data_IF_052638449193
#
_entry.id   IF_052638449193
#
_cell.length_a   1.000
_cell.length_b   1.000
_cell.length_c   1.000
_cell.angle_alpha   90.00
_cell.angle_beta   90.00
_cell.angle_gamma   90.00
#
_symmetry.space_group_name_H-M   'P 1'
#
loop_
_entity.id
_entity.type
_entity.pdbx_description
1 polymer ?
#
# COMPACT_ATOMS: atom_id res chain seq x y z
N UNK A 1 -4.58 -18.74 19.03
CA UNK A 1 -5.26 -17.91 18.33
C UNK A 1 -5.49 -17.57 17.12
N UNK A 2 -6.69 -18.11 16.44
CA UNK A 2 -7.24 -18.06 14.97
C UNK A 2 -6.83 -16.57 14.57
N UNK A 3 -6.46 -16.03 13.59
CA UNK A 3 -6.46 -15.05 12.73
C UNK A 3 -7.74 -14.86 11.69
N UNK A 4 -8.66 -14.25 11.55
CA UNK A 4 -9.70 -14.45 10.66
C UNK A 4 -8.95 -13.28 10.02
N UNK A 5 -9.57 -13.46 7.98
CA UNK A 5 -8.97 -11.96 7.54
C UNK A 5 -9.90 -11.10 7.72
N UNK A 6 -10.97 -10.78 8.28
CA UNK A 6 -11.89 -9.79 9.14
C UNK A 6 -11.24 -9.25 10.27
N UNK A 7 -9.88 -9.66 10.82
CA UNK A 7 -9.63 -8.94 12.48
C UNK A 7 -8.48 -8.30 11.70
N UNK A 8 -7.81 -9.09 9.83
CA UNK A 8 -6.53 -7.91 9.48
C UNK A 8 -6.98 -6.75 9.15
N UNK A 9 -6.56 -5.79 9.75
CA UNK A 9 -6.70 -4.43 9.21
C UNK A 9 -5.20 -4.28 8.02
N UNK A 10 -5.58 -3.29 7.29
CA UNK A 10 -4.93 -3.03 6.10
C UNK A 10 -4.14 -4.48 5.12
N UNK A 11 -4.94 -5.74 4.86
CA UNK A 11 -4.92 -6.84 4.38
C UNK A 11 -4.30 -6.76 3.23
N UNK A 12 -4.56 -5.95 2.26
CA UNK A 12 -4.20 -5.92 0.66
C UNK A 12 -2.63 -5.27 0.57
N UNK A 13 -2.28 -4.53 1.78
CA UNK A 13 -0.64 -4.44 2.46
C UNK A 13 -0.22 -5.20 3.06
N UNK A 14 -0.99 -6.23 3.90
CA UNK A 14 0.25 -7.14 4.54
C UNK A 14 -0.27 -8.51 3.70
N UNK A 15 0.19 -8.31 2.17
CA UNK A 15 0.38 -10.19 1.87
C UNK A 15 1.58 -10.80 1.79
N UNK A 16 1.58 -12.01 1.41
CA UNK A 16 2.47 -13.40 1.61
C UNK A 16 3.46 -13.39 0.69
N UNK A 17 3.36 -12.72 -0.82
CA UNK A 17 4.09 -12.05 -1.54
C UNK A 17 5.25 -10.74 -1.59
N UNK A 18 4.28 -10.10 -0.54
CA UNK A 18 5.74 -8.77 -0.31
C UNK A 18 5.90 -9.07 1.09
N UNK A 19 5.63 -9.99 1.84
CA UNK A 19 6.00 -9.90 3.28
C UNK A 19 7.96 -9.79 3.69
N UNK A 20 8.73 -10.38 2.30
CA UNK A 20 9.76 -10.84 2.20
C UNK A 20 10.68 -9.25 2.18
N UNK A 21 9.54 -7.96 1.28
CA UNK A 21 9.77 -7.02 1.01
C UNK A 21 9.90 -5.65 1.49
N UNK A 22 8.96 -6.17 3.10
CA UNK A 22 8.45 -5.42 3.82
C UNK A 22 9.14 -6.00 5.00
N UNK A 23 9.89 -6.83 5.65
CA UNK A 23 10.03 -7.61 7.07
C UNK A 23 11.75 -7.68 6.66
N UNK A 24 12.50 -8.30 5.68
CA UNK A 24 13.83 -8.55 5.45
C UNK A 24 14.46 -7.23 5.83
N UNK A 25 14.23 -5.93 5.67
CA UNK A 25 15.00 -4.62 5.91
C UNK A 25 14.78 -4.35 7.35
N UNK A 26 13.85 -4.46 7.76
CA UNK A 26 13.86 -4.42 9.30
C UNK A 26 14.68 -5.71 10.39
N UNK A 27 14.46 -7.14 9.48
CA UNK A 27 15.20 -8.29 9.85
C UNK A 27 16.59 -8.05 9.97
N UNK A 28 17.51 -7.01 8.62
CA UNK A 28 18.73 -6.85 8.77
C UNK A 28 18.65 -5.45 9.28
N UNK A 29 18.10 -4.50 9.75
CA UNK A 29 18.41 -3.46 11.02
C UNK A 29 18.42 -3.79 12.33
N UNK A 30 17.92 -4.94 12.52
CA UNK A 30 17.63 -6.03 14.31
C UNK A 30 18.72 -6.08 14.00
N UNK A 31 19.88 -6.99 13.52
CA UNK A 31 20.55 -8.27 12.91
C UNK A 31 20.16 -9.00 13.07
N UNK A 32 19.10 -9.69 12.62
CA UNK A 32 18.55 -11.09 12.45
C UNK A 32 18.54 -11.92 11.58
N UNK A 33 19.06 -10.91 10.31
CA UNK A 33 19.24 -11.62 9.02
C UNK A 33 20.85 -11.65 8.73
N UNK A 34 21.27 -13.35 8.60
CA UNK A 34 22.56 -13.41 7.97
C UNK A 34 23.04 -12.96 6.85
N UNK A 35 24.23 -12.44 6.73
CA UNK A 35 24.84 -11.34 5.48
C UNK A 35 24.62 -12.33 3.84
N UNK A 36 24.58 -13.99 3.68
CA UNK A 36 23.91 -14.14 2.50
C UNK A 36 22.62 -14.26 2.50
N UNK A 37 22.08 -14.18 3.32
CA UNK A 37 20.30 -13.74 3.20
C UNK A 37 20.25 -12.48 3.07
N UNK A 38 20.91 -11.71 3.50
CA UNK A 38 21.35 -9.80 3.15
C UNK A 38 21.38 -9.54 1.73
N UNK A 39 22.51 -10.43 1.13
CA UNK A 39 23.18 -10.24 -0.42
C UNK A 39 21.74 -10.79 -0.97
N UNK A 40 21.34 -11.61 -1.30
CA UNK A 40 20.30 -12.20 -2.10
C UNK A 40 19.06 -11.25 -2.09
N UNK A 41 18.28 -10.81 -0.77
CA UNK A 41 17.58 -10.11 -0.80
C UNK A 41 17.15 -8.54 -1.33
N UNK A 42 18.78 -8.60 -1.63
CA UNK A 42 19.50 -6.82 -2.16
C UNK A 42 19.63 -6.93 -3.85
N UNK A 43 19.52 -8.44 -3.89
CA UNK A 43 19.96 -8.31 -5.03
C UNK A 43 18.25 -8.58 -5.87
N UNK A 44 17.29 -9.67 -4.96
CA UNK A 44 16.62 -9.62 -5.41
C UNK A 44 15.34 -8.20 -5.31
N UNK A 45 15.31 -7.42 -4.57
CA UNK A 45 14.90 -5.59 -4.38
C UNK A 45 15.18 -5.18 -5.45
N UNK A 46 16.67 -4.76 -5.92
CA UNK A 46 17.59 -3.89 -6.83
C UNK A 46 16.35 -4.20 -8.18
N UNK A 47 16.54 -5.65 -8.36
CA UNK A 47 15.46 -6.45 -9.91
C UNK A 47 14.22 -5.66 -9.66
N UNK A 48 13.76 -5.96 -8.47
CA UNK A 48 12.14 -5.49 -8.86
C UNK A 48 12.38 -4.36 -8.42
N UNK A 49 12.81 -3.18 -8.11
CA UNK A 49 12.81 -1.73 -8.24
C UNK A 49 13.19 -1.42 -9.47
N UNK A 50 14.18 -1.91 -10.32
CA UNK A 50 14.47 -1.69 -11.24
C UNK A 50 13.09 -2.54 -12.66
N UNK A 51 13.04 -3.35 -12.11
CA UNK A 51 11.62 -3.49 -13.00
C UNK A 51 10.32 -2.71 -12.91
N UNK A 52 9.75 -2.14 -11.88
CA UNK A 52 9.05 -0.90 -11.77
C UNK A 52 9.06 0.42 -12.21
N UNK A 53 10.40 1.27 -11.55
CA UNK A 53 10.92 2.24 -12.53
C UNK A 53 10.99 2.17 -14.38
N UNK A 54 11.22 0.84 -14.68
CA UNK A 54 10.61 0.61 -15.78
C UNK A 54 9.53 0.48 -16.13
N UNK A 55 8.72 0.00 -16.11
CA UNK A 55 6.83 -0.16 -16.12
C UNK A 55 6.19 0.87 -15.97
N UNK A 56 7.15 2.14 -15.25
CA UNK A 56 6.48 3.22 -14.84
C UNK A 56 6.59 4.67 -15.66
N UNK A 57 7.80 4.43 -15.98
CA UNK A 57 8.60 5.18 -17.16
C UNK A 57 7.73 5.09 -18.62
N UNK A 58 7.42 3.54 -19.27
CA UNK A 58 6.63 4.00 -20.46
C UNK A 58 5.05 4.13 -19.91
N UNK A 59 5.21 5.27 -20.88
CA UNK A 59 3.98 6.13 -20.64
C UNK A 59 3.32 5.80 -22.35
N UNK A 60 1.43 5.62 -22.25
CA UNK A 60 1.20 5.52 -23.92
C UNK A 60 0.02 6.27 -23.35
N UNK A 61 -0.01 7.27 -24.71
CA UNK A 61 -1.61 7.52 -25.11
C UNK A 61 -2.36 6.80 -25.82
N UNK A 62 -3.92 6.83 -25.41
CA UNK A 62 -5.19 5.93 -26.27
C UNK A 62 -4.32 6.23 -27.18
N UNK A 63 -4.05 6.75 -28.12
CA UNK A 63 -4.00 6.60 -29.90
C UNK A 63 -2.83 5.87 -30.43
N UNK A 64 -1.67 5.65 -29.46
CA UNK A 64 -0.55 4.76 -29.60
C UNK A 64 -0.96 3.47 -29.28
N UNK A 65 -1.40 3.20 -28.49
CA UNK A 65 -2.13 1.89 -27.93
C UNK A 65 -3.24 1.03 -29.11
N UNK A 66 -4.11 1.92 -29.76
CA UNK A 66 -5.26 2.02 -30.89
C UNK A 66 -4.00 1.29 -31.47
N UNK A 67 -2.96 1.73 -32.25
CA UNK A 67 -2.31 1.28 -33.64
C UNK A 67 -1.76 0.32 -32.86
N UNK A 68 -1.29 -0.29 -31.91
CA UNK A 68 -1.27 -1.41 -31.16
C UNK A 68 -1.85 -1.99 -30.89
N UNK A 69 -2.91 -2.12 -31.63
CA UNK A 69 -4.20 -3.34 -31.36
C UNK A 69 -5.12 -3.53 -30.02
N UNK A 70 -4.55 -1.75 -28.96
CA UNK A 70 -4.76 -2.39 -27.24
C UNK A 70 -6.01 -1.24 -27.71
N UNK A 71 -7.32 -1.22 -27.09
CA UNK A 71 -8.32 -0.58 -27.14
C UNK A 71 -9.05 0.07 -25.52
N UNK A 72 -8.27 1.15 -25.51
CA UNK A 72 -9.26 1.88 -23.84
C UNK A 72 -9.75 2.87 -24.44
N UNK A 73 -10.30 3.95 -23.03
CA UNK A 73 -11.37 5.08 -23.60
C UNK A 73 -10.11 5.90 -23.84
N UNK A 74 -10.44 7.25 -25.15
CA UNK A 74 -9.88 8.05 -25.32
C UNK A 74 -10.47 9.12 -24.15
N UNK A 75 -9.83 9.06 -23.12
CA UNK A 75 -9.93 10.22 -22.33
C UNK A 75 -8.66 11.16 -22.19
N UNK A 76 -7.69 11.22 -23.34
CA UNK A 76 -6.06 11.89 -23.26
C UNK A 76 -5.79 11.56 -22.07
N UNK A 77 -5.51 10.87 -21.20
CA UNK A 77 -4.71 10.33 -20.50
C UNK A 77 -3.49 9.68 -20.97
N UNK A 78 -2.54 9.67 -20.42
CA UNK A 78 -1.07 8.75 -20.93
C UNK A 78 -1.13 7.99 -19.57
N UNK A 79 -1.25 6.07 -20.55
CA UNK A 79 -0.70 5.04 -19.03
C UNK A 79 0.61 4.66 -19.04
N UNK A 80 0.64 4.51 -17.99
CA UNK A 80 2.11 3.08 -18.07
C UNK A 80 1.48 1.88 -17.88
N UNK A 81 2.98 1.21 -17.74
CA UNK A 81 2.14 -0.48 -17.79
C UNK A 81 1.33 -1.03 -16.94
N UNK A 82 1.61 -0.30 -15.85
CA UNK A 82 0.79 -0.67 -14.44
C UNK A 82 -0.98 -0.71 -14.69
N UNK A 83 -0.82 0.84 -14.96
CA UNK A 83 -1.96 1.27 -15.32
C UNK A 83 -2.48 0.44 -16.44
N UNK A 84 -1.99 -0.45 -17.31
CA UNK A 84 -2.61 -0.90 -18.92
C UNK A 84 -3.17 -2.30 -17.83
N UNK A 85 -1.85 -2.95 -17.06
CA UNK A 85 -2.44 -4.19 -16.60
C UNK A 85 -3.52 -4.25 -15.47
N UNK A 86 -3.98 -3.38 -14.95
CA UNK A 86 -5.34 -2.65 -14.48
C UNK A 86 -6.53 -3.27 -14.94
N UNK A 87 -6.64 -3.36 -16.17
CA UNK A 87 -7.63 -3.33 -17.20
C UNK A 87 -7.60 -4.78 -16.99
N UNK A 88 -8.95 -5.69 -16.84
CA UNK A 88 -9.08 -7.08 -17.24
C UNK A 88 -8.89 -7.53 -18.27
N UNK A 89 -9.21 -7.16 -19.89
CA UNK A 89 -8.76 -7.19 -20.78
C UNK A 89 -7.28 -7.17 -21.24
N UNK A 90 -6.64 -6.61 -20.69
CA UNK A 90 -5.13 -6.02 -21.22
C UNK A 90 -4.22 -7.43 -19.68
N UNK A 91 -3.37 -8.32 -20.92
CA UNK A 91 -2.64 -9.50 -19.87
C UNK A 91 -1.10 -9.06 -20.65
N UNK A 92 -0.69 -9.34 -19.16
CA UNK A 92 1.42 -9.49 -19.92
C UNK A 92 1.24 -9.96 -21.01
N UNK A 93 1.17 -11.31 -21.41
CA UNK A 93 1.31 -11.48 -23.03
C UNK A 93 1.11 -10.60 -23.96
N UNK A 94 0.05 -9.95 -23.99
CA UNK A 94 -0.33 -8.95 -24.93
C UNK A 94 0.19 -8.04 -25.12
N UNK A 95 0.77 -7.49 -24.05
CA UNK A 95 1.88 -6.64 -23.47
C UNK A 95 2.89 -6.53 -23.75
N UNK A 96 3.56 -8.02 -23.52
CA UNK A 96 5.15 -8.56 -24.41
C UNK A 96 5.37 -8.62 -25.42
N UNK A 97 4.14 -8.82 -26.26
CA UNK A 97 3.82 -8.73 -27.75
C UNK A 97 4.38 -7.34 -28.05
N UNK A 98 3.75 -6.51 -27.41
CA UNK A 98 3.63 -4.89 -27.92
C UNK A 98 5.02 -4.08 -27.79
N UNK A 99 5.58 -4.56 -26.22
CA UNK A 99 6.40 -3.86 -25.66
C UNK A 99 8.39 -4.84 -25.23
N UNK A 100 8.79 -5.19 -25.97
CA UNK A 100 9.46 -6.58 -26.31
C UNK A 100 10.30 -6.31 -25.01
N UNK A 101 11.00 -5.10 -24.44
CA UNK A 101 11.92 -5.06 -23.49
C UNK A 101 10.89 -5.94 -22.04
N UNK A 102 10.17 -5.97 -22.02
CA UNK A 102 8.61 -6.66 -20.58
C UNK A 102 9.27 -8.50 -20.78
N UNK A 103 10.10 -8.73 -22.23
CA UNK A 103 10.76 -9.94 -22.02
C UNK A 103 12.33 -9.91 -21.34
N UNK A 104 12.84 -8.93 -20.90
CA UNK A 104 14.31 -8.74 -20.37
C UNK A 104 13.75 -9.04 -18.99
N UNK A 105 12.65 -8.92 -18.46
CA UNK A 105 12.29 -8.65 -17.35
C UNK A 105 12.00 -10.51 -16.28
N UNK A 106 12.67 -10.76 -15.76
CA UNK A 106 12.44 -11.79 -14.36
C UNK A 106 11.28 -12.19 -14.14
N UNK A 107 10.86 -13.24 -14.65
CA UNK A 107 9.09 -13.86 -14.00
C UNK A 107 8.48 -13.18 -12.27
N UNK A 108 9.88 -13.25 -11.64
CA UNK A 108 9.32 -12.79 -10.19
C UNK A 108 8.97 -11.33 -10.38
N UNK A 109 9.98 -10.37 -11.24
CA UNK A 109 9.69 -9.00 -11.06
C UNK A 109 8.46 -8.91 -12.40
N UNK A 110 7.66 -9.17 -13.27
CA UNK A 110 6.46 -9.58 -13.74
C UNK A 110 5.51 -10.02 -12.92
N UNK A 111 5.05 -10.97 -11.66
CA UNK A 111 4.67 -11.50 -11.08
C UNK A 111 4.27 -9.97 -9.95
N UNK A 112 5.42 -9.85 -9.62
CA UNK A 112 5.18 -8.50 -8.60
C UNK A 112 4.72 -7.22 -9.89
N UNK A 113 4.90 -7.25 -10.31
CA UNK A 113 3.99 -5.76 -11.38
C UNK A 113 2.64 -6.50 -11.52
N UNK A 114 2.51 -7.79 -11.98
CA UNK A 114 0.77 -8.17 -11.96
C UNK A 114 -0.22 -7.85 -10.87
N UNK A 115 0.52 -8.52 -9.88
CA UNK A 115 0.01 -7.81 -8.64
C UNK A 115 0.01 -6.70 -7.85
N UNK A 116 0.83 -5.88 -7.97
CA UNK A 116 0.65 -4.39 -7.22
C UNK A 116 -0.62 -3.99 -8.86
N UNK A 117 -0.67 -4.34 -10.44
CA UNK A 117 -1.31 -3.65 -11.13
C UNK A 117 -2.95 -3.80 -10.52
N UNK A 118 -3.05 -5.27 -10.26
CA UNK A 118 -4.32 -5.79 -10.03
C UNK A 118 -4.79 -5.00 -8.54
N UNK A 119 -4.35 -4.94 -7.45
CA UNK A 119 -4.19 -4.07 -6.47
C UNK A 119 -4.32 -2.52 -6.10
N UNK A 120 -4.24 -1.83 -7.46
CA UNK A 120 -3.57 -0.55 -7.67
C UNK A 120 -4.70 0.25 -6.91
N UNK A 121 -5.70 0.21 -7.86
CA UNK A 121 -6.69 1.21 -7.10
C UNK A 121 -7.24 1.62 -5.60
N UNK A 122 -7.00 0.02 -5.32
CA UNK A 122 -7.35 0.05 -4.09
C UNK A 122 -6.41 0.12 -3.03
N UNK A 123 -4.64 -0.08 -3.42
CA UNK A 123 -3.71 0.07 -2.69
C UNK A 123 -4.05 2.08 -2.34
N UNK A 124 -4.21 2.33 -3.28
CA UNK A 124 -4.00 4.02 -2.99
C UNK A 124 -5.07 4.60 -2.01
N UNK A 125 -6.13 3.91 -2.35
CA UNK A 125 -7.24 4.31 -0.93
C UNK A 125 -6.44 4.02 0.26
N UNK A 126 -6.24 2.64 -0.06
CA UNK A 126 -5.93 1.98 1.50
C UNK A 126 -4.97 3.15 2.29
N UNK A 127 -3.73 3.19 1.18
CA UNK A 127 -2.29 4.20 1.75
C UNK A 127 -3.14 5.46 2.26
N UNK A 128 -4.19 6.21 1.52
CA UNK A 128 -4.89 7.24 1.88
C UNK A 128 -5.20 7.06 3.65
N UNK A 129 -6.32 6.17 3.47
CA UNK A 129 -6.57 5.86 4.89
C UNK A 129 -5.44 5.44 6.11
N UNK A 130 -4.47 4.82 5.88
CA UNK A 130 -3.68 4.87 6.90
C UNK A 130 -2.78 6.05 6.98
N UNK A 131 -2.34 7.32 5.90
CA UNK A 131 -1.84 8.36 6.62
C UNK A 131 -2.50 9.34 7.26
N UNK A 132 -3.60 9.13 6.96
CA UNK A 132 -5.45 9.93 7.69
C UNK A 132 -5.13 9.63 9.03
N UNK A 133 -5.32 7.81 9.48
CA UNK A 133 -5.25 6.94 10.62
C UNK A 133 -3.75 7.51 11.62
N UNK A 134 -2.94 7.45 10.83
CA UNK A 134 -1.55 8.20 11.52
C UNK A 134 -1.37 9.02 12.24
N UNK A 135 -2.16 10.35 11.20
CA UNK A 135 -2.18 11.86 11.53
C UNK A 135 -3.00 12.07 12.98
N UNK A 136 -4.25 11.16 13.04
CA UNK A 136 -5.19 11.07 14.51
C UNK A 136 -4.10 10.26 15.05
N UNK A 137 -3.85 9.31 14.96
CA UNK A 137 -2.84 8.63 16.26
C UNK A 137 -1.63 9.15 16.78
N UNK A 138 -1.20 10.14 15.94
CA UNK A 138 -0.06 11.29 16.40
C UNK A 138 -0.44 12.62 17.04
N UNK A 139 -1.89 13.02 16.84
CA UNK A 139 -2.25 13.75 17.45
C UNK A 139 -2.61 14.18 18.74
N UNK A 140 -1.92 14.82 19.40
CA UNK A 140 -1.53 14.92 21.35
C UNK A 140 -2.33 15.89 21.46
N UNK A 141 -3.07 15.09 22.55
CA UNK A 141 -4.10 16.07 23.65
C UNK A 141 -3.62 16.35 24.72
N UNK A 142 -3.87 17.51 25.08
CA UNK A 142 -2.98 18.38 26.00
C UNK A 142 -3.29 18.00 27.20
N UNK A 143 -2.39 17.98 28.06
CA UNK A 143 -2.69 17.37 29.84
C UNK A 143 -3.71 18.26 30.32
N UNK A 144 -3.73 19.48 30.30
CA UNK A 144 -4.71 20.26 30.81
C UNK A 144 -6.45 20.16 30.08
N UNK A 145 -6.65 19.28 29.24
CA UNK A 145 -7.68 19.24 28.49
C UNK A 145 -8.88 19.13 29.56
N UNK A 146 -10.16 19.80 29.40
CA UNK A 146 -11.20 19.81 30.10
C UNK A 146 -12.09 19.07 29.53
N UNK A 147 -12.64 17.76 29.45
CA UNK A 147 -12.90 17.16 28.97
C UNK A 147 -14.73 17.31 28.93
N UNK A 148 -14.87 17.92 30.20
CA UNK A 148 -16.48 18.45 30.48
C UNK A 148 -16.79 19.52 29.38
N UNK A 149 -15.86 20.54 29.02
CA UNK A 149 -15.90 21.31 27.72
C UNK A 149 -16.15 21.20 27.03
N UNK A 150 -15.75 19.87 26.25
CA UNK A 150 -16.21 19.32 24.85
C UNK A 150 -17.40 19.15 24.49
N UNK A 151 -18.18 19.72 23.49
CA UNK A 151 -19.37 19.51 22.91
C UNK A 151 -19.84 18.14 22.60
N UNK A 152 -20.58 17.71 22.71
CA UNK A 152 -20.96 16.91 22.11
C UNK A 152 -20.30 15.22 22.58
N UNK A 153 -19.34 15.01 23.97
CA UNK A 153 -19.47 14.16 24.03
C UNK A 153 -20.53 13.26 25.63
N UNK A 154 -21.07 12.57 25.94
CA UNK A 154 -21.36 11.64 26.56
C UNK A 154 -21.05 11.91 28.13
N UNK A 155 -21.93 11.83 29.48
CA UNK A 155 -20.82 12.04 30.64
C UNK A 155 -20.61 10.61 30.88
N UNK A 156 -20.61 9.73 30.60
CA UNK A 156 -19.71 8.32 30.14
C UNK A 156 -18.46 8.39 29.73
N UNK A 157 -18.09 9.37 28.71
CA UNK A 157 -16.73 9.45 27.52
C UNK A 157 -16.53 10.29 28.20
N UNK A 158 -16.63 11.61 28.86
CA UNK A 158 -16.10 12.32 29.49
C UNK A 158 -15.59 12.14 31.15
N UNK A 159 -16.39 10.96 32.03
CA UNK A 159 -15.84 10.37 32.87
C UNK A 159 -14.67 9.29 32.42
N UNK A 160 -14.53 8.65 31.64
CA UNK A 160 -13.96 7.42 31.35
C UNK A 160 -12.53 8.46 30.50
N UNK A 161 -12.09 9.57 29.34
CA UNK A 161 -11.35 10.50 29.21
C UNK A 161 -10.80 10.97 30.37
N UNK A 162 -11.46 11.82 31.40
CA UNK A 162 -11.09 12.08 32.40
C UNK A 162 -9.94 11.48 33.51
N UNK A 163 -10.70 10.15 33.69
CA UNK A 163 -9.52 9.33 34.32
C UNK A 163 -8.69 8.90 33.72
N UNK A 164 -8.56 8.43 32.32
CA UNK A 164 -7.53 8.07 31.52
C UNK A 164 -6.84 8.78 30.93
N UNK A 165 -7.03 10.13 30.90
CA UNK A 165 -6.28 11.08 30.44
C UNK A 165 -4.81 10.64 28.98
N UNK A 166 -6.04 10.21 28.05
CA UNK A 166 -5.26 9.60 26.77
C UNK A 166 -4.22 10.26 26.09
N UNK A 167 -2.39 10.35 25.86
CA UNK A 167 -2.20 11.41 25.43
C UNK A 167 -2.27 11.83 24.09
N UNK A 168 -3.01 10.66 23.32
CA UNK A 168 -3.36 11.07 21.32
C UNK A 168 -4.74 10.82 21.21
N UNK A 169 -4.96 11.55 19.98
CA UNK A 169 -6.74 11.15 20.06
C UNK A 169 -7.13 9.21 19.29
N UNK A 170 -6.02 8.94 18.79
CA UNK A 170 -5.48 7.13 18.53
C UNK A 170 -6.10 6.07 19.80
N UNK A 171 -5.18 7.08 20.38
CA UNK A 171 -5.39 6.19 22.35
C UNK A 171 -6.95 6.51 22.73
N UNK A 172 -7.19 7.95 22.90
CA UNK A 172 -8.92 7.93 23.05
C UNK A 172 -9.79 7.33 22.36
N UNK A 173 -9.60 7.40 20.74
CA UNK A 173 -10.38 6.06 20.31
C UNK A 173 -10.19 4.78 20.78
N UNK A 174 -9.61 4.04 20.70
CA UNK A 174 -9.53 2.81 21.50
C UNK A 174 -9.65 2.30 23.21
N UNK A 175 -10.39 3.89 23.50
CA UNK A 175 -11.14 2.96 24.83
C UNK A 175 -12.46 3.05 24.76
N UNK A 176 -12.80 1.66 25.55
CA UNK A 176 -14.46 1.29 25.16
C UNK A 176 -15.49 1.89 25.34
N UNK A 177 -16.20 2.23 23.66
CA UNK A 177 -17.32 3.27 24.23
C UNK A 177 -16.72 4.68 23.59
N UNK A 178 -15.57 5.03 23.24
CA UNK A 178 -15.58 6.11 22.47
C UNK A 178 -15.37 6.06 21.09
N UNK A 179 -16.29 6.44 20.31
CA UNK A 179 -16.10 6.46 18.80
C UNK A 179 -16.18 8.09 18.26
#
# INVERSE_FOLDING_TARGET
>A
YRMFTSRSEYRLLLRADNADLRLTPLGIDIGCVDIHRQREFEKKSSRIKKGFSFVKSQKFSPDALLKKGIKINKDGKKRNIIDLLSFSNITTPKLKKIIPELNELNDDVIEQIEIEAKYAGYLDRQRMDIQDFEKEENLKIPKSTNYKLVGSLSNEIVEKLSKIKPPTLGAASRISGVT
#
